data_IF_218175990545
#
_entry.id   IF_218175990545
#
_cell.length_a   1.000
_cell.length_b   1.000
_cell.length_c   1.000
_cell.angle_alpha   90.00
_cell.angle_beta   90.00
_cell.angle_gamma   90.00
#
_symmetry.space_group_name_H-M   'P 1'
#
loop_
_entity.id
_entity.type
_entity.pdbx_description
1 polymer ?
#
# COMPACT_ATOMS: atom_id res chain seq x y z
N UNK A 1 -11.74 56.21 33.99
CA UNK A 1 -12.45 56.66 33.36
C UNK A 1 -11.47 58.63 32.25
N UNK A 2 -11.54 59.11 33.28
CA UNK A 2 -11.09 60.51 32.87
C UNK A 2 -10.34 60.69 32.40
N UNK A 3 -9.08 59.72 32.67
CA UNK A 3 -7.46 59.21 32.30
C UNK A 3 -7.28 58.73 30.67
N UNK A 4 -8.29 57.77 30.60
CA UNK A 4 -8.11 57.22 29.75
C UNK A 4 -8.73 58.10 28.17
N UNK A 5 -9.99 58.64 28.23
CA UNK A 5 -9.97 59.87 27.15
C UNK A 5 -9.41 61.40 27.21
N UNK A 6 -8.78 61.26 27.72
CA UNK A 6 -7.33 62.28 28.25
C UNK A 6 -5.93 61.48 27.30
N UNK A 7 -5.78 60.37 27.81
CA UNK A 7 -4.63 59.88 26.69
C UNK A 7 -5.05 59.72 25.18
N UNK A 8 -6.25 59.19 24.99
CA UNK A 8 -6.92 59.49 23.38
C UNK A 8 -6.77 60.35 22.73
N UNK A 9 -7.16 61.24 23.35
CA UNK A 9 -7.22 62.52 22.78
C UNK A 9 -6.13 63.46 22.36
N UNK A 10 -4.81 62.90 23.35
CA UNK A 10 -3.60 63.50 23.29
C UNK A 10 -2.82 62.60 21.67
N UNK A 11 -3.05 61.18 21.61
CA UNK A 11 -2.98 60.07 20.62
C UNK A 11 -3.29 60.87 19.32
N UNK A 12 -4.97 61.18 19.37
CA UNK A 12 -5.32 61.86 18.08
C UNK A 12 -4.93 63.09 17.87
N UNK A 13 -4.30 64.29 18.73
CA UNK A 13 -3.63 65.40 18.73
C UNK A 13 -2.66 65.14 18.05
N UNK A 14 -1.59 63.93 18.41
CA UNK A 14 -0.33 63.59 17.98
C UNK A 14 -0.65 62.74 16.21
N UNK A 15 -1.05 62.14 16.20
CA UNK A 15 -1.97 61.82 14.81
C UNK A 15 -2.21 62.54 14.09
N UNK A 16 -2.94 63.86 14.26
CA UNK A 16 -3.52 64.92 13.44
C UNK A 16 -2.63 65.78 13.15
N UNK A 17 -0.89 66.00 13.71
CA UNK A 17 -0.22 66.70 13.53
C UNK A 17 0.79 66.41 12.16
N UNK A 18 0.11 67.55 11.09
CA UNK A 18 0.91 67.49 9.78
C UNK A 18 2.61 66.88 9.80
N UNK A 19 3.19 67.43 10.81
CA UNK A 19 4.82 67.26 10.97
C UNK A 19 5.27 65.69 11.14
N UNK A 20 3.62 64.84 12.49
CA UNK A 20 4.05 63.86 12.57
C UNK A 20 3.47 62.87 11.76
N UNK A 21 2.79 62.96 10.81
CA UNK A 21 2.20 62.24 9.31
C UNK A 21 3.35 62.37 8.31
N UNK A 22 4.16 63.31 8.34
CA UNK A 22 5.19 63.47 7.35
C UNK A 22 6.17 62.65 7.78
N UNK A 23 6.69 62.46 9.14
CA UNK A 23 7.52 61.69 9.89
C UNK A 23 6.95 60.39 9.59
N UNK A 24 5.57 60.07 9.63
CA UNK A 24 5.58 58.32 9.05
C UNK A 24 5.47 57.99 7.76
N UNK A 25 4.73 58.96 7.05
CA UNK A 25 5.17 58.98 5.50
C UNK A 25 6.81 58.51 5.15
N UNK A 26 7.74 59.14 5.40
CA UNK A 26 9.29 59.07 5.37
C UNK A 26 9.81 57.65 5.46
N UNK A 27 9.02 57.44 7.01
CA UNK A 27 9.49 56.07 7.61
C UNK A 27 8.92 55.17 6.66
N UNK A 28 7.95 55.46 6.12
CA UNK A 28 7.04 53.79 5.35
C UNK A 28 7.80 53.83 4.28
N UNK A 29 8.46 55.16 3.41
CA UNK A 29 9.56 54.85 1.98
C UNK A 29 10.15 54.44 2.54
N UNK A 30 11.07 55.15 3.78
CA UNK A 30 12.39 54.22 3.61
C UNK A 30 12.36 52.34 4.06
N UNK A 31 11.44 52.05 4.61
CA UNK A 31 10.68 51.07 4.90
C UNK A 31 11.10 49.81 3.18
N UNK A 32 10.22 50.29 2.39
CA UNK A 32 10.04 50.28 1.18
C UNK A 32 11.23 50.11 0.17
N UNK A 33 12.52 51.24 0.77
CA UNK A 33 13.20 51.53 -0.22
C UNK A 33 14.19 50.26 0.49
N UNK A 34 13.85 49.79 1.98
CA UNK A 34 15.15 48.93 2.37
C UNK A 34 14.74 47.47 1.86
N UNK A 35 12.99 47.37 1.21
CA UNK A 35 12.56 45.95 0.59
C UNK A 35 13.45 45.94 -0.87
N UNK A 36 13.34 47.24 -1.48
CA UNK A 36 13.19 47.11 -2.89
C UNK A 36 14.71 47.14 -2.81
N UNK A 37 15.78 47.45 -2.12
CA UNK A 37 17.06 47.31 -2.27
C UNK A 37 17.49 45.78 -1.77
N UNK A 38 16.77 44.96 -0.72
CA UNK A 38 16.57 43.89 -0.41
C UNK A 38 16.15 43.21 -1.44
N UNK A 39 15.00 43.03 -2.27
CA UNK A 39 15.14 42.81 -3.73
C UNK A 39 16.14 42.74 -4.55
N UNK A 40 16.68 44.16 -4.80
CA UNK A 40 18.05 43.78 -6.03
C UNK A 40 18.90 43.07 -5.25
N UNK A 41 19.34 43.33 -4.30
CA UNK A 41 20.45 42.17 -3.78
C UNK A 41 20.29 40.86 -3.22
N UNK A 42 18.93 40.57 -2.94
CA UNK A 42 18.47 39.45 -2.82
C UNK A 42 19.08 38.76 -4.43
N UNK A 43 18.95 39.35 -5.40
CA UNK A 43 19.40 38.82 -7.30
C UNK A 43 20.80 38.15 -7.24
N UNK A 44 21.73 38.85 -5.87
CA UNK A 44 23.22 38.32 -6.30
C UNK A 44 23.76 37.70 -5.11
N UNK A 45 23.04 36.70 -4.32
CA UNK A 45 23.39 36.20 -3.39
C UNK A 45 23.09 35.19 -2.82
N UNK A 46 21.63 35.17 -3.25
CA UNK A 46 21.41 33.76 -2.87
C UNK A 46 21.51 32.38 -4.02
N UNK A 47 22.92 31.58 -4.21
CA UNK A 47 22.47 30.86 -4.56
C UNK A 47 22.49 29.74 -3.78
N UNK A 48 21.19 29.60 -3.93
CA UNK A 48 20.29 28.13 -3.37
C UNK A 48 21.42 27.15 -4.11
N UNK A 49 21.88 26.11 -2.84
CA UNK A 49 22.02 25.17 -2.93
C UNK A 49 20.77 24.10 -3.49
N UNK A 50 20.23 24.66 -4.28
CA UNK A 50 18.87 24.20 -4.80
C UNK A 50 19.84 23.20 -5.96
N UNK A 51 19.72 21.72 -5.35
CA UNK A 51 20.81 21.14 -6.29
C UNK A 51 19.46 20.94 -7.77
N UNK A 52 20.36 21.68 -8.98
CA UNK A 52 19.61 21.81 -10.16
C UNK A 52 18.27 20.82 -10.12
N UNK A 53 16.78 21.38 -10.66
CA UNK A 53 16.70 20.30 -11.24
C UNK A 53 16.70 19.61 -12.20
N UNK A 54 17.39 19.72 -12.99
CA UNK A 54 18.44 18.66 -13.99
C UNK A 54 19.40 17.42 -13.07
N UNK A 55 19.74 18.15 -12.23
CA UNK A 55 20.48 17.10 -11.28
C UNK A 55 19.66 15.79 -10.43
N UNK A 56 18.38 16.54 -10.05
CA UNK A 56 17.42 15.78 -9.74
C UNK A 56 16.88 14.73 -10.30
N UNK A 57 16.75 15.17 -11.81
CA UNK A 57 15.66 14.50 -12.89
C UNK A 57 17.17 13.80 -13.44
N UNK A 58 18.37 13.65 -13.14
CA UNK A 58 18.97 12.94 -14.12
C UNK A 58 19.05 11.74 -12.55
N UNK A 59 18.94 11.66 -11.64
CA UNK A 59 19.73 11.11 -10.55
C UNK A 59 18.17 10.07 -10.18
N UNK A 60 16.52 10.64 -10.65
CA UNK A 60 15.73 9.78 -10.99
C UNK A 60 15.75 9.06 -12.33
N UNK A 61 16.32 9.69 -13.29
CA UNK A 61 16.58 8.76 -14.33
C UNK A 61 17.41 7.66 -14.47
N UNK A 62 18.33 7.81 -13.47
CA UNK A 62 19.70 6.72 -13.14
C UNK A 62 18.66 5.60 -12.04
N UNK A 63 17.98 5.87 -11.03
CA UNK A 63 17.32 5.40 -10.26
C UNK A 63 16.23 4.05 -10.94
N UNK A 64 15.17 5.28 -11.76
CA UNK A 64 14.59 4.48 -12.46
C UNK A 64 14.84 3.40 -13.55
N UNK A 65 16.52 3.32 -13.95
CA UNK A 65 17.39 2.49 -15.00
C UNK A 65 17.73 1.35 -14.30
N UNK A 66 17.97 1.74 -12.79
CA UNK A 66 18.35 0.76 -11.75
C UNK A 66 17.29 -0.02 -10.82
N UNK A 67 16.21 0.14 -11.24
CA UNK A 67 15.28 -0.44 -10.70
C UNK A 67 14.51 -1.19 -11.99
N UNK A 68 14.80 -0.61 -13.18
CA UNK A 68 14.08 -1.32 -14.06
C UNK A 68 15.07 -2.90 -14.50
N UNK A 69 16.28 -2.71 -14.47
CA UNK A 69 17.19 -3.81 -14.48
C UNK A 69 17.32 -4.55 -13.58
N UNK A 70 16.99 -4.15 -12.00
CA UNK A 70 16.72 -5.47 -11.07
C UNK A 70 15.39 -5.83 -11.22
N UNK A 71 14.04 -5.21 -11.88
CA UNK A 71 12.92 -5.95 -11.63
C UNK A 71 13.16 -6.83 -12.81
N UNK A 72 13.94 -6.86 -14.14
CA UNK A 72 14.52 -7.55 -15.00
C UNK A 72 14.84 -8.78 -14.72
N UNK A 73 16.07 -8.52 -13.83
CA UNK A 73 16.91 -9.63 -13.09
C UNK A 73 15.48 -10.80 -12.52
N UNK A 74 15.23 -9.75 -11.64
CA UNK A 74 14.00 -10.81 -10.60
C UNK A 74 13.23 -11.90 -11.69
N UNK A 75 12.92 -10.73 -12.50
CA UNK A 75 11.70 -11.30 -13.63
C UNK A 75 13.03 -12.41 -14.23
N UNK A 76 13.77 -12.72 -14.28
CA UNK A 76 14.66 -13.69 -14.97
C UNK A 76 14.79 -14.73 -14.02
N UNK A 77 14.92 -14.78 -12.87
CA UNK A 77 14.97 -15.70 -11.41
C UNK A 77 13.88 -16.26 -11.36
N UNK A 78 12.52 -15.77 -11.73
CA UNK A 78 11.47 -16.25 -11.50
C UNK A 78 11.04 -17.30 -12.38
N UNK A 79 11.36 -16.80 -13.68
CA UNK A 79 10.95 -17.30 -14.82
C UNK A 79 12.30 -19.03 -14.84
N UNK A 80 13.46 -18.67 -14.55
CA UNK A 80 13.87 -19.69 -14.38
C UNK A 80 13.76 -20.44 -13.58
N UNK A 81 12.80 -20.34 -11.86
CA UNK A 81 12.47 -21.22 -10.97
C UNK A 81 10.83 -22.02 -11.57
N UNK A 82 10.42 -21.22 -12.45
CA UNK A 82 9.33 -21.91 -12.93
C UNK A 82 9.33 -23.28 -14.18
N UNK A 83 8.12 -24.53 -13.43
CA UNK A 83 8.39 -25.27 -14.20
C UNK A 83 7.98 -25.31 -15.72
N UNK A 84 9.08 -25.88 -16.51
CA UNK A 84 9.00 -25.83 -17.96
C UNK A 84 8.27 -26.67 -18.57
N UNK A 85 7.33 -27.80 -17.75
CA UNK A 85 6.92 -28.99 -18.26
C UNK A 85 5.32 -28.50 -17.45
N UNK A 86 4.54 -29.54 -17.79
CA UNK A 86 2.86 -29.22 -17.44
C UNK A 86 2.89 -29.40 -16.18
N UNK A 87 2.59 -28.25 -15.56
CA UNK A 87 2.16 -27.37 -13.60
C UNK A 87 1.03 -27.09 -13.69
N UNK A 88 -0.02 -27.29 -12.72
CA UNK A 88 -0.69 -26.50 -12.04
C UNK A 88 -0.60 -25.77 -11.05
N UNK A 89 -1.18 -24.49 -10.92
CA UNK A 89 -0.82 -23.21 -9.78
C UNK A 89 -2.43 -23.44 -9.61
N UNK A 90 -2.60 -23.29 -8.24
CA UNK A 90 -3.55 -23.17 -7.30
C UNK A 90 -3.89 -21.59 -6.72
N UNK A 91 -4.10 -20.88 -7.23
CA UNK A 91 -4.60 -19.46 -6.70
C UNK A 91 -5.82 -19.81 -5.35
N UNK A 92 -5.53 -19.86 -4.35
CA UNK A 92 -5.79 -19.56 -3.27
C UNK A 92 -6.99 -18.55 -2.89
N UNK A 93 -6.45 -17.15 -3.13
CA UNK A 93 -6.61 -15.93 -2.98
C UNK A 93 -8.14 -15.90 -3.42
N UNK A 94 -7.60 -15.64 -5.39
CA UNK A 94 -8.72 -15.95 -6.38
C UNK A 94 -9.85 -16.73 -6.65
N UNK A 95 -9.48 -17.70 -5.93
CA UNK A 95 -10.34 -19.36 -5.94
C UNK A 95 -10.22 -19.64 -7.15
N UNK A 96 -8.56 -19.63 -8.24
CA UNK A 96 -8.88 -20.32 -9.29
C UNK A 96 -7.75 -20.88 -9.81
N UNK A 97 -7.81 -22.16 -10.75
CA UNK A 97 -6.54 -22.98 -10.70
C UNK A 97 -6.54 -22.83 -12.38
N UNK A 98 -4.98 -22.73 -12.35
CA UNK A 98 -4.93 -22.93 -13.84
C UNK A 98 -3.49 -24.20 -14.11
N UNK A 99 -4.24 -24.49 -14.88
CA UNK A 99 -3.30 -25.81 -15.90
C UNK A 99 -2.55 -24.83 -16.82
N UNK A 100 -0.82 -25.17 -16.47
CA UNK A 100 -0.20 -24.35 -17.32
C UNK A 100 0.84 -25.22 -17.85
N UNK A 101 1.57 -25.26 -19.03
CA UNK A 101 2.51 -25.44 -19.73
C UNK A 101 3.72 -24.75 -20.21
N UNK A 102 4.76 -24.56 -19.27
CA UNK A 102 5.48 -23.06 -19.28
C UNK A 102 5.29 -22.24 -18.55
N UNK A 103 5.23 -20.88 -19.85
CA UNK A 103 4.61 -19.90 -19.53
C UNK A 103 3.37 -20.07 -20.15
N UNK A 104 2.54 -21.09 -20.99
CA UNK A 104 1.49 -21.19 -21.44
C UNK A 104 0.28 -21.31 -20.43
N UNK A 105 -1.13 -21.06 -20.20
CA UNK A 105 -1.86 -21.13 -19.64
C UNK A 105 -3.14 -21.48 -20.59
N UNK A 106 -2.94 -23.61 -20.58
CA UNK A 106 -4.18 -24.25 -21.41
C UNK A 106 -5.68 -24.08 -20.87
N UNK A 107 -5.42 -24.07 -19.21
CA UNK A 107 -6.99 -24.19 -18.73
C UNK A 107 -7.07 -23.09 -17.61
N UNK A 108 -8.13 -22.64 -17.21
CA UNK A 108 -8.55 -21.92 -16.02
C UNK A 108 -9.81 -22.02 -15.91
N UNK A 109 -9.43 -22.56 -14.79
CA UNK A 109 -10.75 -22.89 -13.71
C UNK A 109 -11.05 -22.47 -12.93
N UNK A 110 -12.72 -21.92 -12.33
CA UNK A 110 -12.65 -21.38 -10.90
C UNK A 110 -13.03 -22.66 -9.91
N UNK A 111 -12.83 -22.75 -8.85
CA UNK A 111 -12.34 -23.30 -7.74
C UNK A 111 -13.08 -23.40 -6.57
N UNK A 112 -13.25 -24.01 -5.84
CA UNK A 112 -13.45 -23.61 -3.56
C UNK A 112 -12.33 -24.37 -3.47
N UNK A 113 -11.39 -22.99 -2.86
CA UNK A 113 -10.25 -23.57 -1.96
C UNK A 113 -10.98 -23.33 -0.47
N UNK A 114 -10.38 -23.89 0.18
CA UNK A 114 -10.61 -23.69 1.93
C UNK A 114 -11.06 -22.51 2.52
N UNK A 115 -11.99 -23.37 2.93
CA UNK A 115 -12.26 -21.14 3.96
C UNK A 115 -11.82 -20.41 5.14
N UNK A 116 -11.04 -21.77 5.27
CA UNK A 116 -9.97 -21.03 6.45
C UNK A 116 -10.79 -21.12 7.77
N UNK A 117 -11.85 -21.67 7.85
CA UNK A 117 -12.96 -21.98 9.04
C UNK A 117 -12.42 -23.38 9.99
N UNK A 118 -12.86 -22.99 11.06
CA UNK A 118 -12.58 -24.23 12.18
C UNK A 118 -13.54 -24.28 12.80
N UNK A 119 -13.75 -26.27 12.48
CA UNK A 119 -14.91 -26.73 13.22
C UNK A 119 -14.12 -27.15 14.74
N UNK A 120 -14.65 -26.93 15.96
CA UNK A 120 -14.54 -28.01 16.64
C UNK A 120 -15.44 -29.02 17.23
N UNK A 121 -15.05 -29.75 17.04
CA UNK A 121 -16.35 -30.79 17.85
C UNK A 121 -16.47 -30.67 19.26
N UNK A 122 -18.31 -31.05 19.20
CA UNK A 122 -18.88 -30.68 20.58
C UNK A 122 -18.62 -31.39 21.86
N UNK A 123 -17.93 -32.38 21.75
CA UNK A 123 -17.07 -33.15 22.42
C UNK A 123 -16.14 -32.96 23.35
N UNK A 124 -15.61 -31.71 22.61
CA UNK A 124 -13.96 -30.89 22.65
C UNK A 124 -12.47 -31.26 22.25
N UNK A 125 -12.92 -32.67 22.09
CA UNK A 125 -11.61 -33.72 21.89
C UNK A 125 -11.05 -33.53 20.22
N UNK A 126 -11.67 -32.95 19.52
CA UNK A 126 -11.02 -32.46 17.87
C UNK A 126 -11.43 -31.51 17.34
N UNK A 127 -10.98 -31.02 16.23
CA UNK A 127 -10.39 -29.49 15.83
C UNK A 127 -10.29 -29.87 14.41
N UNK A 128 -11.37 -29.33 13.41
CA UNK A 128 -10.77 -29.46 11.94
C UNK A 128 -10.55 -28.15 11.50
N UNK A 129 -9.58 -27.48 10.32
CA UNK A 129 -9.40 -26.32 10.10
C UNK A 129 -9.14 -26.54 8.72
N UNK A 130 -10.12 -26.20 7.81
CA UNK A 130 -10.26 -25.84 6.38
C UNK A 130 -9.34 -25.44 5.33
N UNK A 131 -8.04 -25.31 5.66
CA UNK A 131 -6.96 -24.52 4.89
C UNK A 131 -6.83 -25.72 3.86
N UNK A 132 -6.30 -24.85 2.89
CA UNK A 132 -5.55 -25.77 1.39
C UNK A 132 -3.71 -25.14 1.50
N UNK A 133 -3.54 -26.14 1.71
CA UNK A 133 -2.23 -26.32 2.16
C UNK A 133 -1.22 -25.68 1.19
N UNK A 134 -0.13 -24.62 1.64
CA UNK A 134 0.81 -23.61 0.44
C UNK A 134 2.08 -25.22 0.56
N UNK A 135 1.91 -25.04 -0.84
CA UNK A 135 3.96 -25.49 -1.24
C UNK A 135 3.38 -25.75 -2.53
N UNK A 136 4.55 -26.44 -2.80
CA UNK A 136 4.55 -27.59 -4.38
C UNK A 136 4.37 -29.26 -3.94
N UNK A 137 3.40 -29.41 -4.86
CA UNK A 137 3.13 -30.88 -4.57
C UNK A 137 3.14 -31.76 -5.79
N UNK A 138 3.28 -33.14 -6.03
CA UNK A 138 3.39 -33.41 -6.68
C UNK A 138 2.37 -34.46 -7.44
N UNK A 139 1.38 -34.73 -8.15
CA UNK A 139 0.51 -35.16 -8.46
C UNK A 139 1.03 -37.06 -8.04
N UNK A 140 0.19 -37.83 -6.81
CA UNK A 140 0.68 -39.68 -7.24
C UNK A 140 -0.19 -40.20 -7.78
N UNK A 141 -1.44 -39.37 -8.22
CA UNK A 141 -2.34 -40.73 -8.54
C UNK A 141 -3.84 -39.98 -9.14
N UNK A 142 -4.57 -40.67 -10.14
CA UNK A 142 -6.06 -40.11 -10.83
C UNK A 142 -6.84 -41.22 -10.36
N UNK A 143 -7.87 -41.19 -9.64
CA UNK A 143 -8.67 -42.39 -9.62
C UNK A 143 -10.13 -41.45 -10.11
N UNK A 144 -10.88 -42.29 -11.35
CA UNK A 144 -12.15 -42.54 -11.91
C UNK A 144 -12.87 -42.54 -11.18
N UNK A 145 -14.13 -41.73 -10.86
CA UNK A 145 -15.34 -42.37 -10.20
C UNK A 145 -15.10 -43.07 -9.02
N UNK A 146 -14.08 -41.84 -8.29
CA UNK A 146 -14.13 -42.24 -6.70
C UNK A 146 -15.34 -42.53 -5.53
N UNK A 147 -15.59 -43.18 -4.66
CA UNK A 147 -16.38 -43.56 -4.00
C UNK A 147 -15.95 -42.50 -3.02
N UNK A 148 -16.98 -41.29 -2.57
CA UNK A 148 -16.82 -40.77 -1.29
C UNK A 148 -17.46 -41.01 -0.17
N UNK A 149 -16.35 -41.16 1.15
CA UNK A 149 -16.53 -41.68 1.95
C UNK A 149 -16.88 -40.60 3.11
N UNK A 150 -18.02 -40.25 3.16
CA UNK A 150 -18.39 -38.94 4.15
C UNK A 150 -17.32 -38.93 5.11
N UNK A 151 -16.62 -37.38 5.79
CA UNK A 151 -15.86 -37.89 6.75
C UNK A 151 -16.68 -37.38 8.37
N UNK A 152 -16.02 -37.71 9.59
CA UNK A 152 -16.39 -37.61 10.74
C UNK A 152 -16.87 -36.41 10.52
N UNK A 153 -16.01 -35.10 10.34
CA UNK A 153 -16.22 -33.48 10.48
C UNK A 153 -17.81 -33.25 9.55
N UNK A 154 -17.95 -34.01 8.31
CA UNK A 154 -19.24 -33.85 7.64
C UNK A 154 -20.50 -34.03 8.51
N UNK A 155 -20.46 -34.94 9.27
CA UNK A 155 -21.62 -35.18 10.34
C UNK A 155 -21.69 -33.89 10.66
N UNK A 156 -20.84 -34.21 11.69
CA UNK A 156 -20.99 -32.75 12.92
C UNK A 156 -21.33 -31.05 12.05
N UNK A 157 -20.80 -30.91 11.14
CA UNK A 157 -21.07 -29.99 10.40
C UNK A 157 -22.97 -29.66 10.16
N UNK A 158 -23.54 -30.92 9.64
CA UNK A 158 -24.72 -31.05 9.93
C UNK A 158 -25.85 -31.70 10.81
N UNK A 159 -24.97 -31.55 12.02
CA UNK A 159 -25.76 -31.74 13.60
C UNK A 159 -26.37 -33.27 13.84
N UNK A 160 -25.46 -34.08 12.85
CA UNK A 160 -25.95 -35.63 12.81
C UNK A 160 -24.62 -36.17 13.78
N UNK A 161 -24.84 -37.21 14.30
CA UNK A 161 -24.13 -37.62 14.83
C UNK A 161 -23.31 -38.86 14.21
N UNK A 162 -21.97 -38.79 14.63
CA UNK A 162 -20.97 -39.32 14.15
C UNK A 162 -21.67 -41.21 13.69
N UNK A 163 -21.63 -41.80 12.34
CA UNK A 163 -22.11 -43.73 12.90
C UNK A 163 -20.88 -44.12 13.48
N UNK A 164 -21.59 -45.42 14.76
CA UNK A 164 -20.73 -46.04 14.93
C UNK A 164 -20.34 -47.21 14.41
N UNK A 165 -20.69 -47.81 13.42
CA UNK A 165 -20.26 -47.88 12.19
C UNK A 165 -20.01 -47.46 10.90
N UNK A 166 -18.82 -47.19 10.22
CA UNK A 166 -19.10 -47.26 8.73
C UNK A 166 -19.76 -47.90 8.09
N UNK A 167 -20.42 -48.23 7.19
CA UNK A 167 -21.37 -48.75 6.14
C UNK A 167 -20.32 -49.29 5.27
N UNK A 168 -20.04 -50.92 5.93
CA UNK A 168 -19.34 -52.09 5.11
C UNK A 168 -20.48 -52.27 4.10
N UNK A 169 -20.59 -52.61 2.74
CA UNK A 169 -20.99 -52.79 1.84
C UNK A 169 -22.25 -51.81 1.43
#
# INVERSE_FOLDING_TARGET
MKTEYLQRLKVYKILKNKTFLKIIIILTIAFLAVDVIGYYTSGHGFKDNIGSASDQKKINKRYLAELKAKNRNLRGIIKGLAPSGLYIVVDTAENVLFLKHGDTIIRKVIISAGSGSILKDPSGKRKWVFDTPRGEFKIQSKIVKPRWIKPDWAFIEEGEDIPKKTSKE
#
